data_IF_496871680420
#
_entry.id   IF_496871680420
#
_cell.length_a   1.000
_cell.length_b   1.000
_cell.length_c   1.000
_cell.angle_alpha   90.00
_cell.angle_beta   90.00
_cell.angle_gamma   90.00
#
_symmetry.space_group_name_H-M   'P 1'
#
loop_
_entity.id
_entity.type
_entity.pdbx_description
1 polymer ?
#
# COMPACT_ATOMS: atom_id res chain seq x y z
N UNK A 1 54.91 1.46 -59.85
CA UNK A 1 54.47 2.71 -58.61
C UNK A 1 53.28 2.31 -58.78
N UNK A 2 53.13 1.42 -57.46
CA UNK A 2 52.08 0.83 -56.72
C UNK A 2 51.13 2.30 -55.71
N UNK A 3 50.31 2.59 -55.71
CA UNK A 3 49.98 3.55 -55.09
C UNK A 3 48.82 3.27 -54.24
N UNK A 4 49.26 2.90 -52.99
CA UNK A 4 48.45 2.40 -51.99
C UNK A 4 47.28 3.35 -51.17
N UNK A 5 45.86 3.15 -51.74
CA UNK A 5 44.83 3.96 -50.94
C UNK A 5 44.63 3.16 -49.99
N UNK A 6 44.51 4.15 -48.85
CA UNK A 6 44.04 3.86 -47.39
C UNK A 6 42.52 4.19 -47.04
N UNK A 7 41.65 3.69 -47.34
CA UNK A 7 40.69 3.75 -46.84
C UNK A 7 40.55 4.20 -45.28
N UNK A 8 40.33 5.10 -44.61
CA UNK A 8 39.99 5.33 -43.44
C UNK A 8 38.92 5.00 -42.86
N UNK A 9 37.93 4.24 -42.63
CA UNK A 9 36.88 3.77 -41.77
C UNK A 9 36.56 4.79 -40.25
N UNK A 10 35.91 5.42 -41.20
CA UNK A 10 35.05 6.39 -40.01
C UNK A 10 33.98 5.59 -38.58
N UNK A 11 34.71 5.16 -37.76
CA UNK A 11 33.29 4.29 -36.98
C UNK A 11 33.23 5.97 -36.14
N UNK A 12 31.63 6.36 -36.61
CA UNK A 12 30.67 7.03 -36.18
C UNK A 12 30.17 6.28 -35.14
N UNK A 13 30.46 6.34 -33.64
CA UNK A 13 30.03 6.03 -32.85
C UNK A 13 28.69 6.58 -32.86
N UNK A 14 27.66 6.44 -32.76
CA UNK A 14 25.91 7.12 -32.66
C UNK A 14 25.95 6.97 -31.16
N UNK A 15 25.98 8.02 -30.71
CA UNK A 15 25.23 8.12 -28.95
C UNK A 15 23.90 8.00 -29.09
N UNK A 16 23.81 6.91 -28.82
CA UNK A 16 22.19 6.75 -29.18
C UNK A 16 21.53 7.87 -28.10
N UNK A 17 20.46 8.60 -28.57
CA UNK A 17 19.88 9.62 -27.86
C UNK A 17 19.00 9.26 -27.08
N UNK A 18 19.35 9.52 -25.60
CA UNK A 18 18.73 9.02 -24.47
C UNK A 18 17.10 8.96 -24.94
N UNK A 19 16.50 8.04 -24.88
CA UNK A 19 14.73 7.98 -25.20
C UNK A 19 14.23 8.88 -23.64
N UNK A 20 13.53 9.95 -24.19
CA UNK A 20 12.70 10.45 -23.00
C UNK A 20 12.01 9.55 -22.92
N UNK A 21 11.74 8.90 -21.66
CA UNK A 21 10.77 8.46 -20.83
C UNK A 21 10.12 8.98 -20.42
N UNK A 22 8.03 9.02 -20.78
CA UNK A 22 7.31 9.98 -19.78
C UNK A 22 7.61 8.99 -18.41
N UNK A 23 7.38 10.61 -17.50
CA UNK A 23 6.92 9.92 -16.30
C UNK A 23 4.94 9.98 -15.61
N UNK A 24 4.81 9.41 -15.41
CA UNK A 24 2.96 10.01 -14.79
C UNK A 24 3.35 9.98 -13.22
N UNK A 25 3.21 11.04 -12.92
CA UNK A 25 3.30 11.34 -11.49
C UNK A 25 1.86 11.37 -10.89
N UNK A 26 1.76 10.38 -9.45
CA UNK A 26 0.21 10.39 -8.57
C UNK A 26 0.69 10.87 -7.41
N UNK A 27 -0.36 11.58 -6.72
CA UNK A 27 -0.21 12.36 -5.25
C UNK A 27 -0.94 11.77 -4.92
N UNK A 28 -0.87 10.62 -3.37
CA UNK A 28 -1.85 10.05 -2.68
C UNK A 28 -2.00 10.71 -1.53
N UNK A 29 -2.90 11.21 -1.09
CA UNK A 29 -3.12 11.76 0.48
C UNK A 29 -3.07 10.68 1.44
N UNK A 30 -2.39 10.61 2.03
CA UNK A 30 -2.28 10.01 3.38
C UNK A 30 -2.52 9.85 4.57
N UNK A 31 -3.74 11.26 4.46
CA UNK A 31 -4.90 11.91 5.48
C UNK A 31 -4.46 13.34 5.78
N UNK A 32 -3.31 14.03 4.89
CA UNK A 32 -4.21 14.99 5.18
C UNK A 32 -4.56 15.60 3.66
N UNK A 33 -5.51 16.45 3.75
CA UNK A 33 -6.26 17.11 2.84
C UNK A 33 -5.60 18.48 1.88
N UNK A 34 -5.44 18.15 0.84
CA UNK A 34 -4.99 19.01 -0.23
C UNK A 34 -5.89 19.62 -0.52
N UNK A 35 -5.74 21.08 -0.73
CA UNK A 35 -7.27 22.13 -0.79
C UNK A 35 -6.65 22.89 -2.35
N UNK A 36 -5.19 23.14 -2.81
CA UNK A 36 -4.53 23.63 -3.88
C UNK A 36 -3.90 22.48 -5.08
N UNK A 37 -3.64 22.47 -6.08
CA UNK A 37 -2.78 21.81 -7.13
C UNK A 37 -1.54 21.93 -6.24
N UNK A 38 -1.14 20.21 -6.24
CA UNK A 38 0.32 20.23 -5.58
C UNK A 38 1.50 20.72 -6.88
N UNK A 39 2.37 21.01 -6.31
CA UNK A 39 3.26 21.11 -7.48
C UNK A 39 4.21 20.24 -7.13
N UNK A 40 5.32 19.32 -8.13
CA UNK A 40 5.95 18.44 -8.02
C UNK A 40 7.31 18.64 -9.13
N UNK A 41 8.23 18.91 -8.32
CA UNK A 41 9.75 19.14 -9.03
C UNK A 41 10.64 18.09 -9.16
N UNK A 42 10.70 17.27 -10.04
CA UNK A 42 12.19 16.65 -10.00
C UNK A 42 13.11 17.03 -10.64
N UNK A 43 14.17 17.16 -10.01
CA UNK A 43 15.59 17.37 -10.63
C UNK A 43 16.70 16.43 -10.83
N UNK A 44 17.62 15.93 -12.07
CA UNK A 44 17.32 14.93 -12.28
C UNK A 44 19.18 15.41 -11.29
N UNK A 45 19.56 14.06 -10.89
CA UNK A 45 20.75 13.94 -10.09
C UNK A 45 22.34 14.19 -11.12
N UNK A 46 21.98 13.65 -12.34
CA UNK A 46 23.15 13.47 -13.18
C UNK A 46 23.05 14.63 -14.06
N UNK A 47 23.13 15.98 -13.84
CA UNK A 47 23.02 16.61 -15.57
C UNK A 47 21.39 16.93 -15.93
N UNK A 48 21.41 18.24 -16.40
CA UNK A 48 20.01 18.64 -16.87
C UNK A 48 19.02 19.65 -16.07
N UNK A 49 18.78 20.16 -16.32
CA UNK A 49 17.58 21.24 -15.30
C UNK A 49 15.95 20.40 -14.94
N UNK A 50 16.19 21.28 -13.50
CA UNK A 50 14.88 20.72 -12.89
C UNK A 50 13.67 21.02 -13.91
N UNK A 51 12.64 19.85 -13.56
CA UNK A 51 11.41 19.59 -14.36
C UNK A 51 10.36 20.14 -13.35
N UNK A 52 9.62 21.08 -13.41
CA UNK A 52 8.10 21.14 -12.56
C UNK A 52 6.99 20.86 -13.26
N UNK A 53 6.03 20.04 -12.36
CA UNK A 53 4.86 19.53 -13.03
C UNK A 53 3.83 20.01 -11.96
N UNK A 54 2.75 21.13 -12.43
CA UNK A 54 1.22 20.60 -11.01
C UNK A 54 0.55 20.13 -11.75
N UNK A 55 0.52 19.19 -10.64
CA UNK A 55 -0.66 17.59 -10.67
C UNK A 55 -2.42 18.67 -10.72
N UNK A 56 -3.10 17.54 -11.34
CA UNK A 56 -4.54 18.05 -11.49
C UNK A 56 -5.55 16.90 -10.68
N UNK A 57 -6.65 17.02 -10.45
CA UNK A 57 -7.88 16.34 -9.86
C UNK A 57 -8.66 16.66 -10.52
N UNK A 58 -8.98 16.56 -11.71
CA UNK A 58 -10.00 16.82 -13.13
C UNK A 58 -10.40 15.60 -13.98
N UNK A 59 -10.48 14.31 -13.22
CA UNK A 59 -10.89 13.21 -13.86
C UNK A 59 -10.17 12.93 -15.34
N UNK A 60 -8.89 13.67 -16.16
CA UNK A 60 -8.78 13.95 -16.91
C UNK A 60 -7.22 13.08 -16.79
N UNK A 61 -7.14 11.87 -18.17
CA UNK A 61 -5.98 10.95 -18.05
C UNK A 61 -4.57 11.95 -17.94
N UNK A 62 -3.68 11.90 -17.14
CA UNK A 62 -3.59 10.55 -15.82
C UNK A 62 -4.62 10.40 -14.96
N UNK A 63 -5.28 11.84 -14.31
CA UNK A 63 -6.36 11.85 -13.55
C UNK A 63 -7.36 10.71 -13.87
N UNK A 64 -8.05 10.14 -13.25
CA UNK A 64 -9.05 8.80 -13.52
C UNK A 64 -10.35 9.12 -12.73
N UNK A 65 -10.54 10.02 -11.45
CA UNK A 65 -11.94 10.69 -11.06
C UNK A 65 -11.63 12.11 -10.48
N UNK A 66 -12.75 12.76 -10.80
CA UNK A 66 -12.37 14.36 -10.58
C UNK A 66 -13.02 14.40 -9.03
N UNK A 67 -11.83 15.38 -8.05
CA UNK A 67 -12.46 15.78 -6.67
C UNK A 67 -12.23 14.53 -5.77
N UNK A 68 -11.65 13.18 -5.96
CA UNK A 68 -11.41 12.26 -5.38
C UNK A 68 -9.91 12.53 -4.03
N UNK A 69 -9.56 14.04 -4.32
CA UNK A 69 -8.37 14.59 -3.65
C UNK A 69 -6.88 13.67 -4.31
N UNK A 70 -6.79 12.48 -5.23
CA UNK A 70 -5.76 12.35 -5.78
C UNK A 70 -5.23 13.10 -6.83
N UNK A 71 -4.09 13.15 -6.67
CA UNK A 71 -3.82 14.53 -8.30
C UNK A 71 -2.55 13.47 -9.09
N UNK A 72 -2.94 13.86 -10.39
CA UNK A 72 -2.20 13.59 -11.09
C UNK A 72 -1.25 14.18 -12.27
N UNK A 73 -0.45 13.49 -12.75
CA UNK A 73 0.31 14.75 -13.39
C UNK A 73 1.24 13.84 -14.88
N UNK A 74 1.80 14.27 -16.06
CA UNK A 74 2.83 14.01 -16.58
C UNK A 74 3.70 14.42 -17.28
N UNK A 75 4.79 14.37 -17.04
CA UNK A 75 5.99 14.96 -17.52
C UNK A 75 7.21 14.04 -17.79
N UNK A 76 7.92 14.82 -19.65
CA UNK A 76 8.96 13.85 -19.97
C UNK A 76 10.46 14.16 -18.84
N UNK A 77 10.81 13.34 -18.27
CA UNK A 77 12.02 13.27 -17.54
C UNK A 77 12.90 12.22 -18.27
N UNK A 78 14.53 12.61 -19.13
CA UNK A 78 15.34 12.02 -19.70
C UNK A 78 15.78 11.17 -18.77
N UNK A 79 16.39 12.19 -17.29
CA UNK A 79 16.98 11.07 -16.29
C UNK A 79 16.70 10.19 -16.06
N UNK A 80 17.20 8.61 -15.36
CA UNK A 80 17.31 7.69 -15.07
C UNK A 80 16.84 7.85 -13.78
N UNK A 81 17.29 9.14 -12.64
CA UNK A 81 17.07 8.69 -11.27
C UNK A 81 17.33 10.34 -10.99
N UNK A 82 16.18 10.72 -10.42
CA UNK A 82 15.57 12.43 -9.72
C UNK A 82 15.38 12.64 -8.52
N UNK A 83 15.77 13.54 -7.87
CA UNK A 83 15.36 14.03 -6.26
C UNK A 83 14.21 14.70 -6.47
N UNK A 84 13.75 14.20 -5.87
CA UNK A 84 11.75 14.29 -6.00
C UNK A 84 11.87 15.51 -4.50
N UNK A 85 10.96 16.84 -5.17
CA UNK A 85 10.07 17.67 -4.41
C UNK A 85 9.01 18.23 -4.67
N UNK A 86 8.15 18.22 -3.53
CA UNK A 86 6.71 18.02 -3.83
C UNK A 86 6.31 19.54 -2.88
N UNK A 87 5.76 20.42 -3.43
CA UNK A 87 5.21 21.39 -2.42
C UNK A 87 3.73 21.65 -3.11
N UNK A 88 3.00 22.06 -1.47
CA UNK A 88 1.78 21.71 -1.19
C UNK A 88 1.20 22.83 -0.29
N UNK A 89 0.36 23.41 -0.59
CA UNK A 89 -0.16 24.74 -0.09
C UNK A 89 1.28 25.53 0.91
N UNK A 90 2.25 26.11 -0.67
CA UNK A 90 3.27 26.85 0.09
C UNK A 90 4.58 25.98 0.51
N UNK A 91 3.96 24.75 1.15
CA UNK A 91 5.53 23.48 2.20
C UNK A 91 5.85 23.24 0.89
N UNK A 92 6.82 22.89 1.05
CA UNK A 92 8.05 22.22 0.22
C UNK A 92 8.73 21.11 0.90
N UNK A 93 8.59 19.95 0.65
CA UNK A 93 8.86 18.73 1.58
C UNK A 93 9.74 18.02 0.16
N UNK A 94 10.90 17.20 0.72
CA UNK A 94 11.54 16.07 0.06
C UNK A 94 11.16 14.39 0.33
N UNK A 95 10.95 14.69 -0.83
CA UNK A 95 9.89 12.91 -1.52
C UNK A 95 11.51 12.18 -1.66
N UNK A 96 12.95 12.22 -1.29
CA UNK A 96 13.88 11.51 -1.63
C UNK A 96 14.33 11.71 -3.02
N UNK A 97 15.57 10.71 -3.49
CA UNK A 97 15.78 10.15 -4.49
C UNK A 97 15.32 8.84 -4.97
N UNK A 98 14.73 8.84 -6.19
CA UNK A 98 14.41 7.31 -7.18
C UNK A 98 14.98 7.47 -8.28
N UNK A 99 14.93 5.91 -8.55
CA UNK A 99 15.24 5.48 -10.30
C UNK A 99 14.66 4.70 -10.56
N UNK A 100 14.68 4.44 -12.21
CA UNK A 100 14.14 3.83 -12.63
C UNK A 100 15.04 3.22 -13.55
N UNK A 101 14.82 1.87 -14.25
CA UNK A 101 15.87 1.26 -15.20
C UNK A 101 15.93 1.92 -16.11
N UNK A 102 16.75 1.63 -17.28
CA UNK A 102 17.40 2.86 -18.28
C UNK A 102 16.36 2.09 -19.23
N UNK A 103 15.81 1.01 -19.28
CA UNK A 103 14.86 0.32 -20.51
C UNK A 103 13.81 0.88 -20.09
N UNK A 104 13.16 1.13 -19.10
CA UNK A 104 11.89 1.48 -18.55
C UNK A 104 10.96 2.53 -19.62
N UNK A 105 10.25 2.03 -20.68
CA UNK A 105 9.71 3.37 -21.65
C UNK A 105 8.32 4.14 -20.55
N UNK A 106 7.56 3.67 -19.98
CA UNK A 106 6.59 3.98 -19.14
C UNK A 106 7.16 3.67 -17.44
N UNK A 107 7.06 4.91 -17.00
CA UNK A 107 7.23 5.56 -15.71
C UNK A 107 6.15 5.84 -14.75
N UNK A 108 6.28 5.75 -13.58
CA UNK A 108 5.58 6.17 -12.76
C UNK A 108 6.02 6.25 -10.93
N UNK A 109 5.48 7.43 -10.93
CA UNK A 109 5.94 8.16 -9.83
C UNK A 109 4.90 8.11 -8.69
N UNK A 110 4.99 7.42 -7.59
CA UNK A 110 3.81 7.39 -6.68
C UNK A 110 4.20 7.83 -5.53
N UNK A 111 3.81 9.22 -4.98
CA UNK A 111 3.51 10.04 -3.93
C UNK A 111 3.11 9.95 -2.68
N UNK A 112 3.33 9.75 -1.76
CA UNK A 112 2.23 9.48 -0.85
C UNK A 112 2.14 10.74 0.68
N UNK A 113 1.90 11.52 0.42
CA UNK A 113 1.74 12.39 1.45
C UNK A 113 1.18 11.78 2.95
N UNK A 114 2.18 12.48 4.20
CA UNK A 114 1.67 11.91 5.29
C UNK A 114 2.06 13.15 6.01
N UNK A 115 1.77 13.04 7.42
CA UNK A 115 1.80 14.20 8.60
C UNK A 115 3.59 14.47 8.75
N UNK A 116 4.21 13.75 8.45
CA UNK A 116 5.40 13.72 8.51
C UNK A 116 6.50 14.30 6.96
N UNK A 117 6.19 13.83 5.98
CA UNK A 117 6.61 14.69 4.79
C UNK A 117 6.17 13.70 3.63
N UNK A 118 7.04 13.49 2.76
CA UNK A 118 6.63 12.77 1.77
C UNK A 118 7.42 11.61 1.44
N UNK A 119 6.92 10.35 0.64
CA UNK A 119 7.50 9.36 0.25
C UNK A 119 7.55 8.81 -1.02
N UNK A 120 8.24 9.15 -1.71
CA UNK A 120 8.33 8.75 -3.23
C UNK A 120 8.81 7.48 -3.72
N UNK A 121 8.14 6.78 -5.01
CA UNK A 121 8.27 5.60 -5.02
C UNK A 121 8.13 5.28 -6.52
N UNK A 122 9.19 4.77 -7.01
CA UNK A 122 9.21 4.81 -8.20
C UNK A 122 8.43 3.01 -8.88
N UNK A 123 7.90 2.97 -10.00
CA UNK A 123 7.56 1.92 -10.96
C UNK A 123 7.38 2.02 -12.02
N UNK A 124 7.38 0.93 -12.54
CA UNK A 124 7.20 0.78 -13.96
C UNK A 124 6.24 -0.18 -14.34
N UNK A 125 5.32 -0.32 -15.09
CA UNK A 125 4.39 -1.09 -15.90
C UNK A 125 4.94 -2.92 -15.71
N UNK A 126 5.94 -2.80 -16.17
CA UNK A 126 6.77 -3.98 -16.40
C UNK A 126 6.76 -4.81 -15.22
N UNK A 127 6.23 -4.83 -13.89
CA UNK A 127 6.28 -5.46 -12.56
C UNK A 127 7.72 -5.58 -12.15
N UNK A 128 8.56 -5.08 -12.04
CA UNK A 128 9.52 -4.84 -11.69
C UNK A 128 9.70 -4.48 -10.37
N UNK A 129 9.78 -5.11 -9.24
CA UNK A 129 9.55 -4.61 -8.27
C UNK A 129 9.96 -2.87 -7.26
N UNK A 130 9.10 -2.57 -6.30
CA UNK A 130 9.37 -1.52 -6.01
C UNK A 130 10.42 -0.55 -5.60
N UNK A 131 11.72 0.20 -6.01
CA UNK A 131 12.34 0.84 -5.56
C UNK A 131 12.07 1.45 -5.00
N UNK A 132 11.86 1.49 -3.33
CA UNK A 132 11.77 2.86 -2.24
C UNK A 132 12.49 3.73 -2.27
N UNK A 133 12.32 5.03 -2.12
CA UNK A 133 13.21 6.43 -1.70
C UNK A 133 13.59 5.85 -0.80
N UNK A 134 15.32 5.88 -0.44
CA UNK A 134 15.97 5.67 0.46
C UNK A 134 16.25 7.29 0.72
N UNK A 135 16.20 7.42 2.25
CA UNK A 135 16.54 9.22 2.85
C UNK A 135 18.26 9.31 2.67
N UNK A 136 18.15 10.06 1.88
CA UNK A 136 19.68 10.55 2.17
C UNK A 136 20.46 11.20 2.76
N UNK A 137 21.00 10.54 4.16
CA UNK A 137 21.12 11.13 4.83
C UNK A 137 22.27 12.53 4.26
N UNK A 138 21.54 13.23 4.07
CA UNK A 138 22.47 14.85 3.91
C UNK A 138 23.20 15.19 5.04
N UNK A 139 24.39 14.69 5.21
CA UNK A 139 25.70 15.56 6.11
C UNK A 139 25.68 17.00 5.73
N UNK A 140 25.33 17.43 6.53
CA UNK A 140 25.61 18.97 6.23
C UNK A 140 27.03 19.55 6.93
N UNK A 141 28.26 19.34 5.44
CA UNK A 141 29.62 19.58 5.90
C UNK A 141 29.74 21.18 6.13
N UNK A 142 30.11 21.12 7.13
CA UNK A 142 30.09 22.64 7.45
C UNK A 142 31.49 23.22 7.18
N UNK A 143 31.43 24.55 6.86
CA UNK A 143 32.60 25.25 6.29
C UNK A 143 33.74 25.27 7.34
N UNK A 144 34.74 24.92 6.99
CA UNK A 144 36.02 24.66 8.19
C UNK A 144 36.45 26.42 7.76
N UNK A 145 36.58 27.06 9.35
CA UNK A 145 36.69 28.44 9.18
C UNK A 145 38.79 28.05 9.72
N UNK A 146 39.37 28.80 8.57
CA UNK A 146 40.35 28.77 8.59
C UNK A 146 40.89 29.14 10.02
N UNK A 147 42.20 27.78 10.57
CA UNK A 147 42.58 28.20 11.96
C UNK A 147 44.17 27.89 11.92
N UNK A 148 45.16 28.94 11.58
CA UNK A 148 46.47 28.49 11.40
C UNK A 148 46.89 28.33 12.91
N UNK A 149 47.95 27.06 12.87
CA UNK A 149 48.49 26.52 13.98
C UNK A 149 49.79 25.74 13.48
N UNK A 150 51.21 26.23 13.89
CA UNK A 150 52.26 25.95 13.09
C UNK A 150 52.92 24.09 13.33
N UNK A 151 53.33 23.94 12.19
CA UNK A 151 53.91 22.77 12.10
C UNK A 151 54.89 22.31 12.72
N UNK A 152 54.48 20.38 13.37
CA UNK A 152 54.77 19.83 13.74
C UNK A 152 55.43 18.57 13.09
N UNK A 153 56.86 18.56 12.88
CA UNK A 153 57.71 17.53 12.12
C UNK A 153 57.16 15.93 12.70
N UNK A 154 56.38 15.44 12.22
CA UNK A 154 56.12 14.16 12.77
C UNK A 154 57.05 13.26 11.26
N UNK A 155 58.07 12.50 12.25
CA UNK A 155 58.94 11.47 11.90
C UNK A 155 58.04 10.19 11.35
N UNK A 156 58.85 9.58 9.60
CA UNK A 156 57.74 9.09 9.34
C UNK A 156 58.22 7.90 9.69
N UNK A 157 57.45 6.64 10.59
CA UNK A 157 57.56 5.41 10.89
C UNK A 157 56.17 4.69 10.06
N UNK A 158 57.23 3.86 9.43
CA UNK A 158 57.03 2.90 7.89
C UNK A 158 56.40 1.88 8.40
N UNK A 159 54.93 1.91 9.56
CA UNK A 159 54.70 0.53 9.60
C UNK A 159 53.59 0.27 8.96
N UNK A 160 53.30 -0.60 8.09
CA UNK A 160 52.31 -0.99 7.05
C UNK A 160 51.11 -1.00 8.01
N UNK A 161 49.89 0.24 7.63
CA UNK A 161 49.18 1.04 8.28
C UNK A 161 47.66 0.17 7.90
N UNK A 162 47.77 -0.26 6.35
CA UNK A 162 47.09 -0.69 5.77
C UNK A 162 46.13 -1.93 6.26
N UNK A 163 46.85 -2.90 6.80
CA UNK A 163 46.06 -3.97 7.71
C UNK A 163 45.40 -3.94 8.75
N UNK A 164 45.31 -2.94 9.54
CA UNK A 164 44.86 -2.48 10.51
C UNK A 164 43.32 -1.83 10.35
N UNK A 165 43.24 -1.36 9.29
CA UNK A 165 42.39 -0.27 9.00
C UNK A 165 41.14 -0.70 8.35
N UNK A 166 41.59 -2.40 7.62
CA UNK A 166 40.20 -2.98 6.97
C UNK A 166 40.19 -3.86 8.12
N UNK A 167 40.78 -4.26 9.30
CA UNK A 167 40.42 -5.19 10.56
C UNK A 167 39.29 -4.14 11.20
N UNK A 168 39.43 -2.97 11.93
CA UNK A 168 38.74 -2.20 12.09
C UNK A 168 37.33 -2.09 11.43
N UNK A 169 37.25 -2.01 10.39
CA UNK A 169 35.97 -1.98 9.45
C UNK A 169 35.04 -2.93 8.99
N UNK A 170 35.97 -4.03 9.07
CA UNK A 170 35.48 -5.37 9.09
C UNK A 170 34.12 -5.80 10.50
N UNK A 171 35.17 -5.30 11.49
CA UNK A 171 34.58 -5.84 12.61
C UNK A 171 33.75 -5.17 13.25
N UNK A 172 33.29 -3.64 13.01
CA UNK A 172 32.04 -2.89 13.21
C UNK A 172 30.95 -2.83 12.05
N UNK A 173 30.85 -3.47 10.66
CA UNK A 173 29.98 -3.98 10.46
C UNK A 173 29.35 -5.20 10.48
N UNK A 174 30.33 -6.12 11.31
CA UNK A 174 29.51 -7.12 11.98
C UNK A 174 28.90 -7.01 12.69
N UNK A 175 28.87 -6.18 13.90
CA UNK A 175 28.63 -5.28 14.91
C UNK A 175 27.25 -4.70 14.30
N UNK A 176 27.00 -3.77 13.60
CA UNK A 176 25.99 -3.62 12.99
C UNK A 176 25.11 -4.16 12.07
N UNK A 177 25.94 -5.16 11.95
CA UNK A 177 24.58 -6.21 10.96
C UNK A 177 24.26 -6.64 12.01
N UNK A 178 24.49 -7.10 13.38
CA UNK A 178 24.34 -8.05 14.05
C UNK A 178 23.39 -7.24 15.53
N UNK A 179 23.92 -6.18 15.08
CA UNK A 179 23.30 -4.78 16.04
C UNK A 179 21.25 -5.35 15.60
N UNK A 180 21.89 -4.83 13.77
CA UNK A 180 20.36 -4.53 13.07
C UNK A 180 19.61 -6.56 13.36
N UNK A 181 20.69 -7.61 12.98
CA UNK A 181 19.95 -8.91 13.14
C UNK A 181 19.26 -9.06 14.25
N UNK A 182 19.56 -8.53 15.65
CA UNK A 182 19.08 -8.78 16.74
C UNK A 182 18.17 -7.35 17.06
N UNK A 183 17.98 -6.73 16.95
CA UNK A 183 17.30 -5.54 16.49
C UNK A 183 15.32 -5.93 15.81
N UNK A 184 16.24 -6.70 14.63
CA UNK A 184 15.44 -7.00 13.81
C UNK A 184 14.74 -8.84 14.26
N UNK A 185 15.61 -9.22 15.16
CA UNK A 185 15.18 -10.84 15.27
C UNK A 185 14.17 -10.75 16.66
N UNK A 186 12.35 -10.47 15.87
CA UNK A 186 12.02 -10.40 16.88
C UNK A 186 11.58 -11.91 17.27
N UNK A 187 11.76 -12.20 18.53
CA UNK A 187 11.10 -13.52 18.97
C UNK A 187 9.86 -14.39 18.17
N UNK A 188 9.93 -15.49 17.75
CA UNK A 188 8.86 -15.87 17.36
C UNK A 188 7.20 -15.52 17.88
N UNK A 189 6.77 -15.10 17.27
CA UNK A 189 5.55 -14.66 17.77
C UNK A 189 4.75 -16.00 17.93
N UNK A 190 4.30 -16.70 19.43
CA UNK A 190 3.54 -17.84 19.66
C UNK A 190 2.64 -17.90 18.54
N UNK A 191 2.73 -19.75 18.46
CA UNK A 191 1.32 -19.38 17.16
C UNK A 191 0.15 -19.44 17.39
N UNK A 192 -0.79 -17.95 17.04
CA UNK A 192 -2.24 -17.60 17.62
C UNK A 192 -2.72 -18.60 16.73
N UNK A 193 -3.52 -19.37 17.64
CA UNK A 193 -4.70 -20.40 17.25
C UNK A 193 -5.67 -19.11 16.49
N UNK A 194 -5.61 -19.15 15.41
CA UNK A 194 -6.54 -18.51 14.51
C UNK A 194 -7.57 -19.03 13.62
N UNK A 195 -8.94 -19.38 13.66
CA UNK A 195 -9.59 -20.11 12.73
C UNK A 195 -10.62 -19.17 11.97
N UNK A 196 -10.38 -19.26 10.63
CA UNK A 196 -11.10 -18.32 9.59
C UNK A 196 -12.53 -19.16 9.54
N UNK A 197 -13.49 -18.32 9.48
CA UNK A 197 -14.98 -18.99 9.60
C UNK A 197 -14.89 -19.13 8.01
N UNK A 198 -15.11 -20.49 7.63
CA UNK A 198 -15.44 -21.26 6.47
C UNK A 198 -16.82 -20.08 5.56
N UNK A 199 -16.63 -18.95 4.58
CA UNK A 199 -18.17 -18.72 4.33
C UNK A 199 -18.64 -19.58 3.15
N UNK A 200 -19.38 -19.27 3.20
CA UNK A 200 -20.54 -20.73 2.67
C UNK A 200 -20.82 -19.42 1.05
N UNK A 201 -20.29 -21.06 0.43
CA UNK A 201 -20.19 -20.57 -1.30
C UNK A 201 -21.67 -20.21 -1.52
N UNK A 202 -21.79 -19.24 -2.84
CA UNK A 202 -23.07 -18.52 -3.07
C UNK A 202 -23.77 -19.55 -3.68
N UNK A 203 -23.65 -20.77 -3.89
CA UNK A 203 -24.80 -21.44 -4.84
C UNK A 203 -24.19 -23.49 -4.30
N UNK A 204 -23.55 -23.00 -3.07
CA UNK A 204 -22.67 -24.18 -2.70
C UNK A 204 -21.20 -25.08 -3.49
N UNK A 205 -21.36 -25.65 -2.77
CA UNK A 205 -19.72 -26.63 -2.92
C UNK A 205 -19.31 -26.21 -4.17
N UNK A 206 -17.73 -25.33 -4.25
CA UNK A 206 -17.32 -25.45 -5.75
C UNK A 206 -17.71 -23.72 -6.21
N UNK A 207 -18.68 -23.10 -5.78
CA UNK A 207 -18.66 -22.00 -6.07
C UNK A 207 -17.90 -20.57 -5.28
N UNK A 208 -17.41 -19.55 -5.70
CA UNK A 208 -16.78 -18.81 -4.54
C UNK A 208 -17.85 -18.19 -4.05
N UNK A 209 -17.29 -17.57 -2.83
CA UNK A 209 -17.80 -17.06 -2.05
C UNK A 209 -18.02 -15.61 -2.06
N UNK A 210 -19.05 -14.81 -2.28
CA UNK A 210 -19.40 -13.20 -2.78
C UNK A 210 -19.02 -12.56 -1.30
N UNK A 211 -18.28 -12.60 -1.24
CA UNK A 211 -17.06 -11.52 0.62
C UNK A 211 -17.42 -10.35 -0.04
N UNK A 212 -18.86 -10.06 0.55
CA UNK A 212 -19.35 -8.52 0.88
C UNK A 212 -18.40 -7.92 1.85
N UNK A 213 -17.36 -8.12 1.36
CA UNK A 213 -16.13 -7.37 2.58
C UNK A 213 -15.65 -7.57 4.22
N UNK A 214 -16.49 -8.42 4.36
CA UNK A 214 -16.62 -9.19 6.07
C UNK A 214 -15.75 -10.35 5.95
N UNK A 215 -14.38 -10.28 6.52
CA UNK A 215 -14.21 -11.51 7.66
C UNK A 215 -14.01 -11.99 8.54
N UNK A 216 -14.93 -13.20 8.80
CA UNK A 216 -14.75 -13.75 10.30
C UNK A 216 -13.90 -14.72 10.67
N UNK A 217 -13.42 -14.27 11.96
CA UNK A 217 -12.24 -14.93 12.71
C UNK A 217 -12.58 -15.20 13.93
N UNK A 218 -12.40 -16.51 14.35
CA UNK A 218 -12.26 -17.25 15.95
C UNK A 218 -10.78 -16.97 16.07
N UNK A 219 -11.58 -16.54 17.54
CA UNK A 219 -9.54 -16.18 18.17
C UNK A 219 -9.87 -16.02 19.98
N UNK A 220 -8.93 -17.02 20.38
CA UNK A 220 -8.87 -17.05 22.03
C UNK A 220 -8.87 -16.31 22.80
N UNK A 221 -9.49 -15.71 23.53
CA UNK A 221 -9.93 -14.44 24.49
C UNK A 221 -7.93 -14.44 24.92
N UNK A 222 -7.56 -14.90 25.48
CA UNK A 222 -6.08 -14.85 25.69
C UNK A 222 -5.02 -13.75 24.23
N UNK A 223 -5.49 -14.37 23.45
CA UNK A 223 -4.47 -13.85 22.27
C UNK A 223 -5.69 -12.59 21.33
N UNK A 224 -6.56 -12.33 21.85
CA UNK A 224 -7.64 -11.29 21.28
C UNK A 224 -6.91 -9.57 21.56
N UNK A 225 -6.19 -9.45 22.38
CA UNK A 225 -5.59 -8.08 22.69
C UNK A 225 -4.63 -8.07 21.73
N UNK A 226 -3.95 -8.75 21.98
CA UNK A 226 -2.51 -8.49 21.26
C UNK A 226 -2.71 -8.64 19.65
N UNK A 227 -3.44 -10.02 19.27
CA UNK A 227 -4.01 -9.53 17.88
C UNK A 227 -4.60 -8.60 17.14
N UNK A 228 -5.58 -8.04 18.29
CA UNK A 228 -6.45 -6.47 18.17
C UNK A 228 -5.49 -5.42 17.82
N UNK A 229 -4.63 -5.22 18.48
CA UNK A 229 -3.60 -4.42 18.95
C UNK A 229 -2.07 -4.62 17.21
N UNK A 230 -2.03 -5.65 16.85
CA UNK A 230 -1.01 -5.75 15.84
C UNK A 230 -2.06 -5.75 14.58
N UNK A 231 -2.89 -5.91 14.45
CA UNK A 231 -3.71 -5.83 12.84
C UNK A 231 -4.57 -4.32 13.09
N UNK A 232 -4.73 -3.74 14.09
CA UNK A 232 -4.55 -2.09 14.24
C UNK A 232 -3.66 -1.48 13.54
N UNK A 233 -2.68 -1.62 14.44
CA UNK A 233 -1.33 -1.37 13.95
C UNK A 233 -1.03 -1.15 12.27
N UNK A 234 -1.34 -2.90 11.68
CA UNK A 234 -1.06 -3.21 10.56
C UNK A 234 -2.31 -2.29 9.66
N UNK A 235 -3.34 -2.38 9.61
CA UNK A 235 -4.45 -2.01 8.93
C UNK A 235 -4.34 0.26 8.73
N UNK A 236 -3.80 0.36 10.29
CA UNK A 236 -3.84 2.08 10.43
C UNK A 236 -2.81 2.47 9.30
N UNK A 237 -1.96 1.69 8.96
CA UNK A 237 -0.51 2.57 7.84
C UNK A 237 -1.44 2.50 6.53
N UNK A 238 -2.16 2.15 6.21
CA UNK A 238 -2.92 2.33 4.74
C UNK A 238 -4.37 2.63 4.98
N UNK A 239 -5.31 2.09 6.17
CA UNK A 239 -6.78 2.65 6.01
C UNK A 239 -6.70 3.63 6.87
N UNK A 240 -8.36 4.09 6.94
CA UNK A 240 -8.50 4.83 8.37
C UNK A 240 -9.64 3.83 8.66
N UNK A 241 -9.16 3.53 10.32
CA UNK A 241 -9.96 1.97 11.18
C UNK A 241 -10.98 2.01 12.03
N UNK A 242 -12.00 2.08 11.60
CA UNK A 242 -13.16 1.89 12.44
C UNK A 242 -13.38 0.84 13.83
N UNK A 243 -12.56 1.31 14.78
CA UNK A 243 -12.26 0.18 15.83
C UNK A 243 -13.34 -0.16 16.72
N UNK A 244 -14.07 -1.25 16.57
CA UNK A 244 -15.73 -1.28 17.59
C UNK A 244 -14.53 -2.43 18.77
N UNK A 245 -14.79 -1.66 19.86
CA UNK A 245 -14.61 -2.44 21.02
C UNK A 245 -15.68 -2.99 22.17
N UNK A 246 -15.58 -4.58 22.97
CA UNK A 246 -16.85 -4.76 23.73
C UNK A 246 -16.23 -3.23 25.03
N UNK A 247 -17.70 -3.24 25.33
CA UNK A 247 -17.45 -2.53 26.83
C UNK A 247 -16.63 -2.60 27.76
N UNK A 248 -16.01 -1.94 28.53
CA UNK A 248 -15.17 -2.57 29.53
C UNK A 248 -13.88 -2.64 28.96
N UNK A 249 -13.75 -2.78 27.72
CA UNK A 249 -12.32 -3.04 26.88
C UNK A 249 -11.14 -2.00 26.78
N UNK A 250 -9.91 -1.96 27.44
CA UNK A 250 -9.36 -0.86 27.50
C UNK A 250 -8.97 -0.54 25.69
N UNK A 251 -9.20 0.37 25.06
CA UNK A 251 -8.45 1.21 23.94
C UNK A 251 -7.39 0.53 23.78
N UNK A 252 -6.93 0.16 22.59
CA UNK A 252 -5.49 -0.43 22.43
C UNK A 252 -4.83 0.93 21.87
N UNK A 253 -3.45 1.25 22.46
CA UNK A 253 -2.96 2.01 22.30
C UNK A 253 -2.07 2.57 20.99
N UNK A 254 -2.47 3.10 19.97
CA UNK A 254 -1.76 2.52 18.46
C UNK A 254 -0.92 3.85 17.97
N UNK A 255 -0.10 3.70 17.76
CA UNK A 255 0.98 4.38 16.98
C UNK A 255 1.23 4.38 15.67
N UNK A 256 0.68 5.55 14.78
CA UNK A 256 0.57 5.60 13.82
C UNK A 256 -0.39 5.90 12.81
N UNK A 257 -1.61 5.94 13.38
CA UNK A 257 -2.78 6.09 12.17
C UNK A 257 -4.05 6.32 12.43
N UNK A 258 -4.94 6.97 11.72
CA UNK A 258 -6.38 7.16 12.12
C UNK A 258 -7.56 6.24 12.35
N UNK A 259 -7.17 5.47 13.99
CA UNK A 259 -8.12 4.56 14.22
C UNK A 259 -9.53 5.51 15.21
N UNK A 260 -10.47 5.29 14.31
CA UNK A 260 -12.19 5.89 15.33
C UNK A 260 -12.03 4.59 16.52
N UNK A 261 -12.57 5.03 17.74
CA UNK A 261 -13.20 4.21 18.26
C UNK A 261 -14.25 3.85 19.17
N UNK A 262 -14.98 2.93 19.21
CA UNK A 262 -16.81 3.09 19.84
C UNK A 262 -16.68 1.90 20.37
N UNK A 263 -17.43 1.79 21.41
CA UNK A 263 -18.37 0.90 22.36
C UNK A 263 -19.51 0.60 21.50
N UNK A 264 -20.40 1.03 20.86
CA UNK A 264 -21.49 1.19 20.77
C UNK A 264 -21.88 -0.70 19.56
N UNK A 265 -23.23 -0.94 20.08
CA UNK A 265 -23.62 -1.99 19.23
C UNK A 265 -25.08 -1.67 18.43
N UNK A 266 -25.39 -0.71 18.56
CA UNK A 266 -26.19 0.05 17.95
C UNK A 266 -26.05 0.15 16.71
N UNK A 267 -26.60 -0.16 15.61
CA UNK A 267 -26.50 -0.48 13.97
C UNK A 267 -26.30 0.91 13.21
N UNK A 268 -27.43 2.12 13.80
CA UNK A 268 -27.86 3.03 13.14
C UNK A 268 -26.51 3.46 13.49
N UNK A 269 -26.08 3.84 14.26
CA UNK A 269 -24.86 4.60 15.47
C UNK A 269 -23.60 3.99 14.32
N UNK A 270 -22.92 3.21 13.98
CA UNK A 270 -22.38 2.11 13.34
C UNK A 270 -22.14 2.77 12.12
N UNK A 271 -23.42 2.58 11.17
CA UNK A 271 -23.51 3.24 9.48
C UNK A 271 -23.06 5.13 9.99
N UNK A 272 -23.71 5.96 10.57
CA UNK A 272 -23.18 7.17 10.91
C UNK A 272 -21.84 7.12 10.73
N UNK A 273 -21.04 6.44 12.03
CA UNK A 273 -19.53 6.62 11.76
C UNK A 273 -18.83 6.38 10.42
N UNK A 274 -19.55 5.45 10.05
CA UNK A 274 -18.92 4.89 8.63
C UNK A 274 -19.31 5.76 7.60
N UNK A 275 -20.32 6.47 7.38
CA UNK A 275 -20.17 7.83 6.49
C UNK A 275 -19.84 8.61 6.83
N UNK A 276 -19.50 9.12 7.97
CA UNK A 276 -18.53 10.31 8.41
C UNK A 276 -17.15 9.80 8.00
N UNK A 277 -17.07 8.76 7.82
CA UNK A 277 -15.27 8.45 7.63
C UNK A 277 -15.07 8.09 6.44
N UNK A 278 -16.32 7.95 5.35
CA UNK A 278 -16.09 7.86 4.28
C UNK A 278 -16.05 8.99 3.39
N UNK A 279 -16.93 9.72 3.82
CA UNK A 279 -17.08 11.21 3.19
C UNK A 279 -15.98 12.10 3.88
N UNK A 280 -14.67 11.66 4.82
CA UNK A 280 -13.94 12.52 4.80
C UNK A 280 -12.87 12.17 3.61
N UNK A 281 -12.04 13.00 3.12
CA UNK A 281 -11.03 12.32 2.43
C UNK A 281 -9.76 11.49 2.63
N UNK A 282 -8.91 10.56 2.34
CA UNK A 282 -8.48 10.08 2.40
C UNK A 282 -7.91 8.56 2.16
N UNK A 283 -7.84 7.71 3.24
CA UNK A 283 -7.12 6.28 2.75
C UNK A 283 -8.48 5.39 2.73
N UNK A 284 -8.39 4.01 2.09
CA UNK A 284 -9.61 3.06 2.37
C UNK A 284 -10.16 3.02 3.79
N UNK A 285 -11.36 2.77 4.05
CA UNK A 285 -11.99 2.78 5.17
C UNK A 285 -12.06 1.07 5.43
N UNK A 286 -11.75 0.68 6.59
CA UNK A 286 -11.86 -0.77 7.29
C UNK A 286 -12.41 -0.55 8.80
N UNK A 287 -13.28 -1.42 8.86
CA UNK A 287 -13.95 -2.11 9.85
C UNK A 287 -13.09 -2.97 10.96
N UNK A 288 -12.66 -2.97 11.84
CA UNK A 288 -12.37 -3.70 12.75
C UNK A 288 -13.02 -4.43 13.75
N UNK A 289 -14.35 -5.32 14.07
CA UNK A 289 -15.16 -5.66 15.13
C UNK A 289 -14.83 -6.47 16.34
N UNK A 290 -14.54 -6.37 17.36
CA UNK A 290 -14.01 -7.03 18.18
C UNK A 290 -15.07 -7.60 18.82
N UNK A 291 -15.21 -8.84 19.24
CA UNK A 291 -16.59 -9.41 19.47
C UNK A 291 -16.70 -10.41 20.76
N UNK A 292 -17.14 -10.79 21.64
CA UNK A 292 -17.21 -12.02 22.30
C UNK A 292 -18.41 -13.25 21.81
N UNK A 293 -19.06 -13.59 21.94
CA UNK A 293 -20.53 -14.19 21.53
C UNK A 293 -20.75 -13.32 20.60
N UNK A 294 -20.70 -13.37 19.20
CA UNK A 294 -21.66 -12.90 18.24
C UNK A 294 -22.29 -13.57 17.51
N UNK A 295 -23.96 -12.89 17.34
CA UNK A 295 -24.72 -13.87 16.96
C UNK A 295 -25.04 -13.81 15.52
N UNK A 296 -25.58 -14.80 14.86
CA UNK A 296 -25.69 -14.83 13.46
C UNK A 296 -26.19 -13.53 12.68
N UNK A 297 -27.00 -12.88 13.50
CA UNK A 297 -27.83 -11.38 13.35
C UNK A 297 -27.07 -10.39 13.26
N UNK A 298 -25.67 -10.62 13.93
CA UNK A 298 -24.97 -9.76 14.27
C UNK A 298 -23.95 -9.38 12.65
N UNK A 299 -23.43 -10.57 12.46
CA UNK A 299 -23.04 -10.99 11.80
C UNK A 299 -23.28 -10.39 9.78
N UNK A 300 -24.76 -10.46 10.07
CA UNK A 300 -25.64 -10.05 9.04
C UNK A 300 -25.85 -8.52 8.88
N UNK A 301 -25.83 -7.86 9.94
CA UNK A 301 -26.31 -7.02 10.04
C UNK A 301 -24.99 -5.97 9.81
N UNK A 302 -23.74 -6.32 10.38
CA UNK A 302 -22.22 -5.82 9.94
C UNK A 302 -22.04 -6.58 8.40
N UNK A 303 -22.11 -7.20 7.90
CA UNK A 303 -22.69 -7.42 6.34
C UNK A 303 -23.26 -6.51 5.49
N UNK A 304 -24.83 -5.81 5.74
CA UNK A 304 -25.13 -4.73 5.12
C UNK A 304 -24.77 -3.89 5.55
N UNK A 305 -24.21 -3.15 6.46
CA UNK A 305 -23.83 -2.02 6.82
C UNK A 305 -22.11 -1.97 5.94
N UNK A 306 -21.79 -3.05 5.45
CA UNK A 306 -20.20 -2.44 4.69
C UNK A 306 -21.09 -2.36 3.10
N UNK A 307 -20.61 -1.01 2.86
CA UNK A 307 -20.43 -1.01 1.26
C UNK A 307 -19.34 -1.89 0.32
N UNK A 308 -19.34 -2.05 -0.43
CA UNK A 308 -18.44 -2.75 -1.57
C UNK A 308 -17.05 -2.66 -1.20
N UNK A 309 -17.02 -1.19 -1.06
CA UNK A 309 -15.87 -0.79 -0.92
C UNK A 309 -15.04 -0.64 0.34
N UNK A 310 -15.75 -0.82 1.74
CA UNK A 310 -15.70 -1.06 3.21
C UNK A 310 -15.37 -2.71 3.58
N UNK A 311 -13.61 -2.84 3.86
CA UNK A 311 -13.10 -4.28 4.31
C UNK A 311 -13.70 -3.97 5.49
N UNK A 312 -14.41 -5.38 5.83
CA UNK A 312 -14.49 -5.72 7.63
C UNK A 312 -13.94 -7.15 8.06
N UNK A 313 -13.39 -6.53 9.41
CA UNK A 313 -12.71 -7.99 10.20
C UNK A 313 -13.42 -7.93 11.10
N UNK A 314 -14.11 -9.12 11.61
CA UNK A 314 -14.93 -9.46 13.01
C UNK A 314 -14.11 -10.43 13.64
N UNK A 315 -13.72 -10.08 14.59
CA UNK A 315 -12.47 -11.05 15.73
C UNK A 315 -13.80 -11.99 16.70
N UNK A 316 -13.94 -13.06 16.59
CA UNK A 316 -15.10 -13.13 17.61
C UNK A 316 -14.90 -14.51 18.60
N UNK A 317 -15.13 -14.60 19.97
CA UNK A 317 -15.37 -15.43 20.56
C UNK A 317 -15.43 -17.39 20.33
N UNK A 318 -16.87 -16.76 20.04
CA UNK A 318 -17.61 -18.12 19.88
C UNK A 318 -18.04 -17.81 18.24
N UNK A 319 -17.91 -18.49 17.64
CA UNK A 319 -18.34 -18.78 15.92
C UNK A 319 -20.25 -18.97 16.00
N UNK A 320 -21.07 -18.16 15.47
CA UNK A 320 -22.34 -18.53 14.80
C UNK A 320 -22.09 -20.22 14.47
N UNK A 321 -23.51 -20.87 14.41
CA UNK A 321 -23.52 -21.95 13.86
C UNK A 321 -22.77 -21.61 12.41
N UNK A 322 -22.34 -22.76 11.46
CA UNK A 322 -21.72 -22.27 10.66
C UNK A 322 -23.32 -21.64 9.95
N UNK A 323 -23.33 -20.73 9.16
CA UNK A 323 -24.16 -20.14 7.78
C UNK A 323 -24.29 -21.18 6.54
N UNK A 324 -25.76 -21.98 7.00
CA UNK A 324 -25.56 -22.62 5.33
C UNK A 324 -25.89 -22.07 4.28
N UNK A 325 -25.53 -22.69 3.02
CA UNK A 325 -25.72 -21.74 2.46
C UNK A 325 -27.44 -21.33 1.95
N UNK A 326 -27.76 -20.39 1.67
CA UNK A 326 -29.27 -20.08 1.70
C UNK A 326 -29.92 -20.51 0.62
N UNK A 327 -29.66 -20.84 -0.58
CA UNK A 327 -29.71 -21.62 -1.73
C UNK A 327 -28.55 -22.31 -1.98
N UNK A 328 -28.95 -23.50 -2.65
CA UNK A 328 -28.30 -24.31 -3.19
C UNK A 328 -28.44 -24.73 -4.96
N UNK A 329 -27.57 -24.73 -5.90
CA UNK A 329 -27.96 -24.67 -7.12
C UNK A 329 -27.52 -26.17 -7.47
N UNK A 330 -28.79 -27.32 -8.29
CA UNK A 330 -28.71 -28.40 -8.50
C UNK A 330 -28.76 -28.88 -10.12
N UNK A 331 -27.72 -29.27 -10.81
CA UNK A 331 -28.06 -29.08 -12.49
C UNK A 331 -28.85 -30.40 -12.25
N UNK A 332 -29.93 -29.82 -13.90
CA UNK A 332 -30.68 -31.66 -14.04
C UNK A 332 -29.74 -31.86 -15.36
N UNK A 333 -31.06 -32.73 -16.04
CA UNK A 333 -30.70 -32.88 -17.40
C UNK A 333 -31.06 -31.68 -18.18
N UNK A 334 -32.53 -31.33 -17.86
CA UNK A 334 -33.42 -29.96 -18.51
C UNK A 334 -32.90 -28.69 -18.01
N UNK A 335 -31.68 -27.96 -17.58
CA UNK A 335 -31.29 -26.93 -16.47
C UNK A 335 -30.49 -26.80 -15.32
N UNK A 336 -31.34 -26.29 -14.42
CA UNK A 336 -30.42 -26.50 -13.02
C UNK A 336 -32.22 -26.20 -12.01
N UNK A 337 -32.45 -26.21 -10.54
CA UNK A 337 -33.09 -25.72 -10.02
C UNK A 337 -31.87 -25.25 -8.82
N UNK A 338 -32.39 -23.97 -8.61
CA UNK A 338 -32.19 -23.27 -7.49
C UNK A 338 -33.05 -23.54 -5.88
N UNK A 339 -32.76 -24.30 -5.08
CA UNK A 339 -33.02 -24.56 -4.22
C UNK A 339 -33.18 -23.79 -3.03
N UNK A 340 -34.29 -23.50 -2.54
CA UNK A 340 -33.56 -21.85 -1.13
C UNK A 340 -33.93 -22.49 0.25
N UNK A 341 -34.35 -21.96 0.76
CA UNK A 341 -35.13 -22.32 2.26
C UNK A 341 -36.75 -22.58 2.00
N UNK A 342 -37.25 -21.63 1.04
CA UNK A 342 -38.27 -21.60 1.46
C UNK A 342 -39.17 -21.69 0.19
N UNK A 343 -38.43 -21.78 -1.34
CA UNK A 343 -38.57 -22.47 -2.40
C UNK A 343 -37.73 -23.24 -3.70
N UNK A 344 -37.99 -23.77 -4.26
CA UNK A 344 -37.46 -24.26 -5.55
C UNK A 344 -37.76 -23.61 -6.98
N UNK A 345 -36.73 -22.93 -7.16
CA UNK A 345 -36.87 -22.10 -8.89
C UNK A 345 -36.16 -23.26 -9.95
N UNK A 346 -36.76 -23.71 -10.42
CA UNK A 346 -35.88 -24.21 -12.10
C UNK A 346 -35.66 -22.75 -12.63
N UNK A 347 -35.17 -23.16 -13.12
CA UNK A 347 -33.94 -22.82 -14.02
C UNK A 347 -33.50 -23.52 -15.62
N UNK A 348 -33.53 -22.82 -16.24
CA UNK A 348 -33.57 -23.03 -17.57
C UNK A 348 -32.32 -22.42 -18.49
N UNK A 349 -30.98 -22.97 -19.14
CA UNK A 349 -30.09 -22.34 -19.43
C UNK A 349 -30.50 -21.00 -20.90
N UNK A 350 -30.51 -20.20 -20.40
CA UNK A 350 -30.78 -19.19 -22.32
C UNK A 350 -29.66 -17.93 -22.54
N UNK A 351 -29.37 -17.52 -23.55
CA UNK A 351 -28.80 -16.54 -24.10
C UNK A 351 -27.40 -16.17 -23.18
N UNK A 352 -27.72 -15.87 -21.84
CA UNK A 352 -27.55 -14.60 -21.23
C UNK A 352 -26.97 -15.41 -19.52
N UNK A 353 -27.07 -17.32 -19.67
CA UNK A 353 -26.70 -18.00 -19.09
C UNK A 353 -28.31 -18.12 -18.14
N UNK A 354 -28.26 -18.43 -16.71
CA UNK A 354 -29.91 -19.34 -15.98
C UNK A 354 -30.70 -17.99 -16.29
N UNK A 355 -32.10 -18.25 -16.62
CA UNK A 355 -33.22 -17.84 -16.67
C UNK A 355 -34.51 -18.76 -15.48
N UNK A 356 -35.14 -18.49 -15.07
CA UNK A 356 -36.58 -18.50 -14.20
C UNK A 356 -37.32 -19.38 -15.30
N UNK A 357 -37.69 -20.87 -15.57
CA UNK A 357 -38.23 -21.79 -16.32
C UNK A 357 -39.52 -20.92 -15.91
N UNK A 358 -40.53 -21.07 -17.20
CA UNK A 358 -41.78 -20.57 -16.82
C UNK A 358 -42.61 -21.36 -15.94
N UNK A 359 -43.34 -21.35 -15.42
CA UNK A 359 -44.04 -21.62 -14.49
C UNK A 359 -45.05 -22.66 -15.44
N UNK A 360 -45.14 -23.97 -15.16
CA UNK A 360 -45.77 -25.01 -16.17
C UNK A 360 -47.18 -25.07 -15.36
N UNK A 361 -47.94 -24.85 -16.08
CA UNK A 361 -49.47 -24.63 -15.39
C UNK A 361 -50.00 -25.66 -15.60
N UNK A 362 -50.14 -26.54 -13.94
CA UNK A 362 -50.48 -27.75 -14.07
C UNK A 362 -51.88 -27.74 -14.31
#
# INVERSE_FOLDING_TARGET
>A
MMMFLATVLSMQTGLAQPVSGGVVVRLEPGGQVVTAPPRVILAPVVGGDPVSLTLRDDGQAPDVAAQDGRWAGFVNVAAESVVVTVEVDGDRRDGGTVSWAPTAQARDLILTLNWSGVTALASTMDGAEPIEAREATVKTVGVPKASSVPAASSQSIVGHPVAWATTGAGLLCILVGFGLAVRNARPPLPPLSLRRVEEPPILGVGTPALHQGLSVWQVAPEDRASLTKGLLRTLARQHRVLLRLPDGVAEPTTLGGPAYVTTTTVRKVLEDHLVELFDRPGLPVVVLYVGGAVSEQSVVDLRDILEPDIGGILLAETLPPAVQAEATLRTTEGGAVLATATESIHLTLGAQGFVRAPATEA
#
